data_IF_257850069665
#
_entry.id   IF_257850069665
#
_cell.length_a   1.000
_cell.length_b   1.000
_cell.length_c   1.000
_cell.angle_alpha   90.00
_cell.angle_beta   90.00
_cell.angle_gamma   90.00
#
_symmetry.space_group_name_H-M   'P 1'
#
loop_
_entity.id
_entity.type
_entity.pdbx_description
1 polymer ?
#
# COMPACT_ATOMS: atom_id res chain seq x y z
N UNK A 1 -15.43 8.04 15.01
CA UNK A 1 -15.35 8.11 13.51
C UNK A 1 -16.63 9.08 13.34
N UNK A 2 -16.54 9.75 11.76
CA UNK A 2 -17.50 10.78 11.68
C UNK A 2 -18.55 9.99 10.58
N UNK A 3 -19.74 10.41 10.72
CA UNK A 3 -20.61 10.32 9.30
C UNK A 3 -19.98 9.68 7.94
N UNK A 4 -19.26 10.80 7.73
CA UNK A 4 -18.79 11.03 6.17
C UNK A 4 -17.66 9.44 6.58
N UNK A 5 -16.78 9.31 7.17
CA UNK A 5 -16.49 7.37 7.11
C UNK A 5 -16.59 6.74 7.32
N UNK A 6 -17.79 6.98 8.35
CA UNK A 6 -18.87 5.40 8.31
C UNK A 6 -19.37 5.15 6.67
N UNK A 7 -19.59 5.97 6.63
CA UNK A 7 -20.40 6.10 4.67
C UNK A 7 -19.57 5.59 4.04
N UNK A 8 -18.22 6.12 3.89
CA UNK A 8 -16.90 5.46 3.11
C UNK A 8 -16.67 4.27 3.34
N UNK A 9 -16.53 3.45 4.61
CA UNK A 9 -16.52 2.41 4.99
C UNK A 9 -17.62 1.70 4.66
N UNK A 10 -18.80 1.96 4.32
CA UNK A 10 -19.82 1.13 4.21
C UNK A 10 -19.37 1.13 2.62
N UNK A 11 -19.19 1.90 1.78
CA UNK A 11 -18.45 1.45 0.53
C UNK A 11 -17.71 0.75 0.31
N UNK A 12 -16.88 0.94 0.94
CA UNK A 12 -15.42 -0.58 0.78
C UNK A 12 -15.79 -1.73 1.45
N UNK A 13 -16.98 -1.82 2.61
CA UNK A 13 -17.36 -3.06 2.85
C UNK A 13 -18.44 -3.91 1.74
N UNK A 14 -18.78 -3.14 0.81
CA UNK A 14 -19.93 -3.64 -0.24
C UNK A 14 -19.34 -3.71 -1.72
N UNK A 15 -17.73 -3.76 -1.72
CA UNK A 15 -16.97 -3.74 -3.00
C UNK A 15 -17.36 -4.79 -3.59
N UNK A 16 -17.26 -6.46 -3.59
CA UNK A 16 -17.65 -7.34 -4.28
C UNK A 16 -19.09 -7.29 -4.70
N UNK A 17 -19.89 -6.24 -3.74
CA UNK A 17 -21.68 -6.33 -4.66
C UNK A 17 -21.61 -5.39 -5.89
N UNK A 18 -21.01 -4.58 -5.03
CA UNK A 18 -20.87 -3.15 -6.35
C UNK A 18 -20.65 -3.12 -7.61
N UNK A 19 -19.07 -3.54 -7.28
CA UNK A 19 -18.36 -3.50 -8.55
C UNK A 19 -17.45 -2.30 -8.80
N UNK A 20 -16.89 -2.42 -9.26
CA UNK A 20 -15.54 -1.05 -9.22
C UNK A 20 -16.11 0.20 -10.07
N UNK A 21 -16.75 0.19 -10.98
CA UNK A 21 -17.22 1.53 -11.71
C UNK A 21 -17.93 2.05 -10.36
N UNK A 22 -19.25 1.49 -9.89
CA UNK A 22 -20.09 2.20 -8.54
C UNK A 22 -19.00 2.03 -7.46
N UNK A 23 -18.10 1.92 -7.02
CA UNK A 23 -17.22 2.53 -6.15
C UNK A 23 -16.67 3.50 -6.13
N UNK A 24 -15.96 3.22 -7.39
CA UNK A 24 -15.63 4.42 -8.07
C UNK A 24 -16.53 5.85 -8.20
N UNK A 25 -17.98 5.62 -8.15
CA UNK A 25 -19.08 6.69 -8.27
C UNK A 25 -18.96 6.85 -7.52
N UNK A 26 -19.65 6.09 -6.35
CA UNK A 26 -19.93 6.56 -4.78
C UNK A 26 -18.73 6.84 -3.77
N UNK A 27 -17.61 6.93 -3.85
CA UNK A 27 -16.41 7.37 -3.27
C UNK A 27 -16.21 8.69 -4.07
N UNK A 28 -16.08 9.00 -5.27
CA UNK A 28 -16.53 10.39 -5.54
C UNK A 28 -17.27 11.66 -5.33
N UNK A 29 -18.70 10.63 -5.05
CA UNK A 29 -19.47 11.50 -5.08
C UNK A 29 -19.51 11.89 -3.26
N UNK A 30 -19.00 10.80 -2.15
CA UNK A 30 -18.13 11.37 -1.05
C UNK A 30 -17.54 12.05 -1.18
N UNK A 31 -16.54 11.98 -1.56
CA UNK A 31 -15.51 12.97 -1.90
C UNK A 31 -15.58 14.25 -2.03
N UNK A 32 -16.91 15.00 -2.92
CA UNK A 32 -17.44 16.10 -3.50
C UNK A 32 -17.88 16.58 -2.06
N UNK A 33 -18.34 15.85 -1.12
CA UNK A 33 -18.46 16.19 0.24
C UNK A 33 -17.48 17.11 0.90
N UNK A 34 -16.40 16.87 1.05
CA UNK A 34 -14.82 17.95 1.38
C UNK A 34 -14.31 18.81 0.19
N UNK A 35 -13.91 19.40 1.62
CA UNK A 35 -12.48 20.09 0.22
C UNK A 35 -12.09 19.12 -0.68
N UNK A 36 -11.66 19.81 -1.81
CA UNK A 36 -11.00 19.62 -3.20
C UNK A 36 -9.61 19.19 -2.55
N UNK A 37 -8.57 19.55 -2.03
CA UNK A 37 -7.52 19.41 -1.21
C UNK A 37 -7.44 18.33 -0.31
N UNK A 38 -8.86 17.96 0.21
CA UNK A 38 -9.14 17.29 1.53
C UNK A 38 -8.34 16.23 1.35
N UNK A 39 -6.70 15.47 2.52
CA UNK A 39 -6.09 14.79 2.23
C UNK A 39 -6.77 13.23 2.60
N UNK A 40 -7.99 12.98 2.93
CA UNK A 40 -8.36 11.89 3.25
C UNK A 40 -9.20 11.30 2.05
N UNK A 41 -9.96 12.47 1.88
CA UNK A 41 -11.20 12.24 0.19
C UNK A 41 -10.52 12.35 -0.52
N UNK A 42 -8.73 12.94 -0.53
CA UNK A 42 -7.94 12.20 -2.04
C UNK A 42 -7.51 10.61 -2.40
N UNK A 43 -7.19 10.30 -0.73
CA UNK A 43 -6.70 9.02 -0.47
C UNK A 43 -7.73 7.88 -0.87
N UNK A 44 -8.95 7.88 0.10
CA UNK A 44 -10.31 7.55 -0.90
C UNK A 44 -10.46 6.94 -1.93
N UNK A 45 -10.43 8.38 -2.68
CA UNK A 45 -10.58 8.35 -4.64
C UNK A 45 -9.62 7.67 -4.93
N UNK A 46 -8.00 7.94 -4.64
CA UNK A 46 -7.31 7.06 -4.98
C UNK A 46 -7.25 5.82 -4.91
N UNK A 47 -7.69 5.17 -4.07
CA UNK A 47 -7.88 3.75 -3.46
C UNK A 47 -8.83 3.09 -4.28
N UNK A 48 -9.99 4.09 -4.65
CA UNK A 48 -11.11 3.18 -5.72
C UNK A 48 -10.57 3.20 -6.90
N UNK A 49 -9.94 3.96 -7.54
CA UNK A 49 -9.26 3.93 -9.12
C UNK A 49 -7.80 2.77 -8.67
N UNK A 50 -7.39 2.76 -8.02
CA UNK A 50 -6.33 1.63 -7.84
C UNK A 50 -7.09 -0.13 -7.79
N UNK A 51 -7.96 0.01 -6.85
CA UNK A 51 -8.63 -1.06 -6.92
C UNK A 51 -9.63 -1.17 -8.35
N UNK A 52 -9.58 -0.48 -8.82
CA UNK A 52 -10.49 -0.90 -10.27
C UNK A 52 -9.24 -0.82 -11.33
N UNK A 53 -8.14 -0.98 -11.01
CA UNK A 53 -7.06 -0.85 -11.76
C UNK A 53 -6.70 0.26 -12.94
N UNK A 54 -7.16 1.33 -12.38
CA UNK A 54 -6.90 2.67 -13.47
C UNK A 54 -5.74 2.96 -12.35
N UNK A 55 -4.69 2.47 -12.39
CA UNK A 55 -3.62 2.79 -11.77
C UNK A 55 -3.09 4.63 -11.96
N UNK A 56 -3.15 4.77 -13.55
CA UNK A 56 -2.47 6.29 -14.14
C UNK A 56 -3.63 7.56 -13.08
N UNK A 57 -4.48 6.93 -12.99
CA UNK A 57 -5.44 8.17 -12.26
C UNK A 57 -5.47 8.14 -11.15
N UNK A 58 -5.11 7.11 -10.35
CA UNK A 58 -4.82 6.61 -9.15
C UNK A 58 -3.57 7.20 -8.24
N UNK A 59 -2.64 7.07 -9.26
CA UNK A 59 -1.21 7.96 -8.86
C UNK A 59 -1.23 9.33 -8.16
N UNK A 60 -1.55 10.22 -8.97
CA UNK A 60 -1.81 11.29 -8.81
C UNK A 60 -2.50 11.87 -7.35
N UNK A 61 -3.62 11.40 -7.49
CA UNK A 61 -4.21 11.02 -5.95
C UNK A 61 -3.70 11.18 -4.73
N UNK A 62 -2.91 9.65 -4.61
CA UNK A 62 -1.78 9.35 -3.54
C UNK A 62 -1.04 10.60 -3.45
N UNK A 63 -0.61 10.82 -4.20
CA UNK A 63 0.61 12.23 -4.29
C UNK A 63 -0.02 12.96 -3.70
N UNK A 64 -1.49 13.78 -4.20
CA UNK A 64 -2.17 15.11 -3.63
C UNK A 64 -2.31 14.85 -1.99
N UNK A 65 -2.50 13.34 -1.87
CA UNK A 65 -3.37 12.90 -0.72
C UNK A 65 -2.16 13.38 0.29
N UNK A 66 -0.45 12.70 0.16
CA UNK A 66 0.40 12.86 0.63
C UNK A 66 0.83 14.54 1.04
N UNK A 67 1.15 15.01 -0.23
CA UNK A 67 1.54 16.20 -0.04
C UNK A 67 0.04 17.45 0.40
N UNK A 68 -0.68 16.83 1.02
CA UNK A 68 -1.99 17.98 1.46
C UNK A 68 -2.07 17.55 2.90
N UNK A 69 -1.18 16.19 3.55
CA UNK A 69 -0.78 16.29 4.94
C UNK A 69 -1.54 14.61 5.30
N UNK A 70 -1.92 14.40 4.49
CA UNK A 70 -2.35 12.94 4.74
C UNK A 70 -1.49 12.27 5.84
N UNK A 71 -1.78 11.78 7.46
CA UNK A 71 -1.46 11.67 8.57
C UNK A 71 -1.84 10.27 8.81
N UNK A 72 -1.28 9.70 10.12
CA UNK A 72 -2.15 8.60 10.59
C UNK A 72 -1.54 7.28 10.47
N UNK A 73 -2.59 6.25 10.39
CA UNK A 73 -2.37 5.35 9.91
C UNK A 73 -2.39 5.25 8.07
N UNK A 74 -3.36 5.80 7.63
CA UNK A 74 -3.50 6.24 6.15
C UNK A 74 -2.73 6.69 5.38
N UNK A 75 -1.52 7.18 6.06
CA UNK A 75 -0.60 7.98 5.40
C UNK A 75 0.79 6.45 5.22
N UNK A 76 0.85 5.31 5.93
CA UNK A 76 1.25 4.51 6.01
C UNK A 76 0.28 3.46 4.47
N UNK A 77 -0.80 3.40 4.99
CA UNK A 77 -1.27 2.84 3.97
C UNK A 77 -1.55 3.60 2.44
N UNK A 78 -1.54 4.31 2.40
CA UNK A 78 -1.47 5.25 1.36
C UNK A 78 0.05 5.67 0.58
N UNK A 79 1.35 5.02 1.22
CA UNK A 79 2.55 4.74 0.96
C UNK A 79 2.11 3.08 0.21
N UNK A 80 1.78 2.69 1.01
CA UNK A 80 2.27 0.79 0.43
C UNK A 80 1.27 0.95 -0.64
N UNK A 81 -0.54 1.82 -1.39
CA UNK A 81 -0.90 1.55 -2.20
C UNK A 81 -0.35 2.33 -3.23
N UNK A 82 0.34 3.27 -3.15
CA UNK A 82 0.75 4.44 -4.12
C UNK A 82 1.97 3.37 -4.55
N UNK A 83 3.14 2.69 -3.64
CA UNK A 83 3.69 1.98 -4.19
C UNK A 83 3.29 0.38 -4.55
N UNK A 84 2.58 0.04 -4.58
CA UNK A 84 1.76 -0.60 -5.57
C UNK A 84 1.55 -0.16 -6.73
N UNK A 85 0.76 0.75 -6.84
CA UNK A 85 0.17 1.51 -8.14
C UNK A 85 1.80 1.73 -8.85
N UNK A 86 2.56 2.68 -8.65
CA UNK A 86 3.80 2.49 -9.24
C UNK A 86 4.57 1.37 -9.84
N UNK A 87 4.57 0.34 -8.85
CA UNK A 87 5.19 -1.33 -9.55
C UNK A 87 4.04 -1.86 -10.34
N UNK A 88 2.88 -1.20 -10.58
CA UNK A 88 1.86 -1.96 -11.71
C UNK A 88 2.34 -0.98 -13.20
N UNK A 89 2.71 0.40 -12.77
CA UNK A 89 3.19 1.27 -13.79
C UNK A 89 4.59 0.85 -14.59
N UNK A 90 5.17 -0.03 -14.12
CA UNK A 90 6.72 -0.46 -14.48
C UNK A 90 7.51 0.26 -13.89
N UNK A 91 7.42 0.77 -12.44
CA UNK A 91 8.39 2.36 -11.83
C UNK A 91 8.71 1.41 -10.47
N UNK A 92 9.23 0.26 -10.41
CA UNK A 92 9.36 -0.75 -9.15
C UNK A 92 10.31 -0.07 -8.22
N UNK A 93 11.61 0.46 -9.32
CA UNK A 93 12.47 0.98 -8.02
C UNK A 93 12.20 2.54 -7.28
N UNK A 94 11.01 3.41 -8.18
CA UNK A 94 10.32 4.09 -6.62
C UNK A 94 9.83 3.59 -5.76
N UNK A 95 9.04 2.50 -6.84
CA UNK A 95 8.13 1.80 -5.45
C UNK A 95 9.40 1.18 -4.09
N UNK A 96 9.83 0.97 -4.54
CA UNK A 96 11.14 0.35 -3.67
C UNK A 96 11.29 1.81 -2.45
N UNK A 97 11.78 2.61 -3.03
CA UNK A 97 12.01 3.83 -2.78
C UNK A 97 11.16 4.46 -1.72
N UNK A 98 9.46 4.55 -1.95
CA UNK A 98 8.56 4.82 -0.95
C UNK A 98 8.33 4.10 -0.05
N UNK A 99 8.72 2.58 -0.31
CA UNK A 99 8.43 1.67 0.44
C UNK A 99 9.58 2.03 2.06
N UNK A 100 10.63 2.19 1.24
CA UNK A 100 11.54 2.39 2.96
C UNK A 100 12.05 3.69 3.55
N UNK A 101 11.09 4.32 2.57
CA UNK A 101 11.18 5.64 3.14
C UNK A 101 9.96 5.72 4.42
N UNK A 102 8.91 5.15 4.35
CA UNK A 102 7.81 4.89 5.36
C UNK A 102 7.94 3.66 5.98
N UNK A 103 8.87 2.52 6.38
CA UNK A 103 8.84 1.99 7.28
C UNK A 103 9.09 2.07 8.32
N UNK A 104 9.97 3.12 8.45
CA UNK A 104 10.38 3.19 10.00
C UNK A 104 9.08 3.76 11.11
N UNK A 105 8.07 4.35 10.04
CA UNK A 105 7.10 5.08 11.14
C UNK A 105 5.39 3.73 10.38
N UNK A 106 6.10 2.66 10.13
CA UNK A 106 5.02 1.54 9.68
C UNK A 106 4.40 1.03 10.99
N UNK A 107 4.82 1.02 12.04
CA UNK A 107 4.35 0.44 13.35
C UNK A 107 3.78 -0.60 12.75
N UNK A 108 2.77 -1.02 13.03
CA UNK A 108 1.78 -2.58 13.01
C UNK A 108 1.68 -3.17 11.81
N UNK A 109 2.08 -1.75 10.45
CA UNK A 109 2.13 -2.05 8.99
C UNK A 109 3.34 -2.52 8.07
N UNK A 110 3.75 -2.33 9.61
CA UNK A 110 5.47 -2.96 9.00
C UNK A 110 5.97 -4.47 8.66
N UNK A 111 5.05 -5.61 8.44
CA UNK A 111 4.97 -6.47 7.77
C UNK A 111 4.29 -6.43 6.08
N UNK A 112 3.26 -5.82 6.07
CA UNK A 112 2.82 -5.49 4.54
C UNK A 112 3.86 -4.42 4.07
N UNK A 113 4.46 -3.24 4.73
CA UNK A 113 5.70 -2.40 4.07
C UNK A 113 6.54 -3.15 3.07
N UNK A 114 6.66 -4.49 4.14
CA UNK A 114 8.10 -5.63 3.94
C UNK A 114 7.54 -6.15 2.70
N UNK A 115 6.61 -6.44 2.87
CA UNK A 115 5.87 -7.39 1.77
C UNK A 115 5.93 -7.06 0.04
N UNK A 116 4.95 -5.53 0.19
CA UNK A 116 5.16 -4.83 -1.10
C UNK A 116 6.13 -4.82 -1.18
N UNK A 117 7.42 -4.31 -0.57
CA UNK A 117 8.85 -4.20 -1.13
C UNK A 117 9.62 -5.50 -2.15
N UNK A 118 8.92 -6.45 -1.10
CA UNK A 118 9.65 -7.81 -1.88
C UNK A 118 8.81 -7.73 -3.28
N UNK A 119 7.71 -7.34 -3.62
CA UNK A 119 6.91 -7.57 -4.80
C UNK A 119 7.65 -6.83 -5.40
N UNK A 120 8.03 -5.59 -5.45
CA UNK A 120 8.65 -4.73 -5.86
C UNK A 120 9.98 -4.62 -6.41
N UNK A 121 10.80 -5.64 -5.04
CA UNK A 121 11.96 -5.79 -6.09
C UNK A 121 12.02 -7.45 -6.51
N UNK A 122 11.01 -8.21 -6.69
CA UNK A 122 10.88 -9.15 -7.94
C UNK A 122 10.76 -8.33 -9.01
N UNK A 123 9.85 -7.40 -8.97
CA UNK A 123 9.56 -6.50 -10.52
C UNK A 123 10.89 -5.99 -10.85
N UNK A 124 11.87 -5.54 -10.21
CA UNK A 124 13.28 -4.73 -10.11
C UNK A 124 14.19 -6.06 -10.45
N UNK A 125 14.16 -7.12 -10.69
CA UNK A 125 14.47 -7.94 -10.86
C UNK A 125 15.62 -8.62 -9.59
N UNK A 126 15.55 -8.31 -8.24
CA UNK A 126 16.16 -8.36 -7.48
C UNK A 126 15.19 -9.48 -6.61
N UNK A 127 15.19 -10.87 -6.98
CA UNK A 127 14.10 -11.87 -6.74
C UNK A 127 14.85 -12.39 -5.53
N UNK A 128 16.08 -12.77 -4.94
CA UNK A 128 16.65 -13.08 -3.91
C UNK A 128 16.96 -11.87 -2.79
N UNK A 129 17.12 -11.05 -2.73
CA UNK A 129 17.02 -9.63 -1.79
C UNK A 129 15.01 -9.97 -1.74
N UNK A 130 14.43 -9.53 -2.41
CA UNK A 130 13.01 -9.88 -2.03
C UNK A 130 12.53 -11.02 -1.46
N UNK A 131 13.26 -12.40 -1.74
CA UNK A 131 12.94 -13.56 -0.77
C UNK A 131 13.62 -13.66 0.65
N UNK A 132 14.41 -12.64 0.75
CA UNK A 132 15.09 -12.88 2.16
C UNK A 132 14.90 -11.83 2.93
N UNK A 133 14.08 -10.59 2.33
CA UNK A 133 13.52 -10.26 2.89
C UNK A 133 11.77 -10.43 3.51
N UNK A 134 11.48 -11.23 3.10
CA UNK A 134 9.96 -11.70 2.80
C UNK A 134 9.93 -13.10 3.89
N UNK A 135 11.25 -13.63 3.72
CA UNK A 135 11.04 -14.48 4.61
C UNK A 135 11.98 -14.54 6.26
N UNK A 136 12.45 -13.54 6.04
CA UNK A 136 12.62 -12.37 7.41
C UNK A 136 11.35 -12.13 8.38
N UNK A 137 10.58 -11.21 7.62
CA UNK A 137 9.37 -10.95 8.29
C UNK A 137 8.68 -12.28 8.98
N UNK A 138 8.21 -13.02 7.81
CA UNK A 138 8.06 -13.85 8.30
C UNK A 138 8.19 -14.86 9.49
N UNK A 139 9.35 -14.84 9.80
CA UNK A 139 9.81 -16.31 10.46
C UNK A 139 9.37 -15.82 12.32
N UNK A 140 9.36 -14.57 12.19
CA UNK A 140 8.42 -14.52 13.60
C UNK A 140 6.97 -14.54 14.07
N UNK A 141 6.29 -15.12 13.46
CA UNK A 141 5.43 -15.88 12.67
C UNK A 141 5.38 -17.02 13.28
N UNK A 142 5.92 -17.31 12.81
CA UNK A 142 6.24 -19.41 12.72
C UNK A 142 6.59 -19.87 14.22
N UNK A 143 5.10 -20.51 14.80
CA UNK A 143 4.91 -21.61 15.82
C UNK A 143 6.25 -22.85 15.62
N UNK A 144 7.05 -22.66 14.60
CA UNK A 144 8.41 -23.67 14.94
C UNK A 144 9.07 -22.88 13.47
N UNK A 145 10.69 -23.70 13.16
CA UNK A 145 11.59 -23.06 12.65
C UNK A 145 11.72 -22.18 12.10
N UNK A 146 11.20 -21.16 13.20
CA UNK A 146 11.40 -19.66 13.78
C UNK A 146 13.32 -19.52 13.02
N UNK A 147 14.30 -19.99 14.08
CA UNK A 147 15.31 -20.18 13.92
C UNK A 147 16.25 -20.59 12.52
N UNK A 148 15.42 -21.74 11.89
CA UNK A 148 16.31 -21.49 10.86
C UNK A 148 15.61 -21.21 9.68
N UNK A 149 14.73 -20.40 9.48
CA UNK A 149 14.03 -19.76 8.35
C UNK A 149 15.04 -18.58 8.11
N UNK A 150 15.03 -17.18 9.88
CA UNK A 150 15.92 -16.64 10.04
C UNK A 150 16.97 -16.68 9.04
N UNK A 151 17.81 -17.83 9.92
CA UNK A 151 19.09 -18.07 8.99
C UNK A 151 19.05 -17.94 7.22
N UNK A 152 18.04 -18.65 6.95
CA UNK A 152 18.37 -18.61 5.52
C UNK A 152 17.57 -17.26 4.59
N UNK A 153 16.91 -16.54 5.35
CA UNK A 153 16.80 -15.12 4.81
C UNK A 153 18.20 -14.51 5.29
N UNK A 154 19.12 -14.54 6.19
CA UNK A 154 20.46 -13.63 6.57
C UNK A 154 21.47 -14.58 5.13
N UNK A 155 21.26 -15.82 4.88
CA UNK A 155 21.99 -16.29 3.76
C UNK A 155 21.75 -15.48 2.48
N UNK A 156 20.43 -15.40 1.88
CA UNK A 156 20.06 -15.22 0.76
C UNK A 156 20.40 -13.81 0.86
N UNK A 157 20.29 -12.62 1.98
CA UNK A 157 20.77 -11.59 1.96
C UNK A 157 21.97 -11.42 1.65
N UNK A 158 23.40 -11.99 2.25
CA UNK A 158 24.53 -12.31 2.24
C UNK A 158 24.92 -12.29 0.66
N UNK A 159 24.33 -13.33 -0.01
CA UNK A 159 24.45 -13.47 -1.24
C UNK A 159 23.64 -12.74 -2.52
N UNK A 160 22.71 -11.63 -2.12
CA UNK A 160 22.25 -10.64 -2.79
C UNK A 160 22.98 -9.36 -3.56
#
# INVERSE_FOLDING_TARGET
MTDWQERVHAVWAATDELGDDEVVRRIDALAAERPEADPLALFERAGARDSAGLEEEAEPLYRAALANGLGGSERVQAHVQLASTLRNLGRPLESIALLDAIEPEAGELRDAVVAFRALARVSAGDARRAASEALGALAPHLPRYRVSLAAYAAELAASA
#
